data_IF_706145835299
#
_entry.id   IF_706145835299
#
_cell.length_a   1.000
_cell.length_b   1.000
_cell.length_c   1.000
_cell.angle_alpha   90.00
_cell.angle_beta   90.00
_cell.angle_gamma   90.00
#
_symmetry.space_group_name_H-M   'P 1'
#
loop_
_entity.id
_entity.type
_entity.pdbx_description
1 polymer ?
#
# COMPACT_ATOMS: atom_id res chain seq x y z
N UNK A 1 6.59 -27.02 -13.60
CA UNK A 1 7.37 -26.47 -13.07
C UNK A 1 8.33 -27.13 -13.05
N UNK A 2 9.76 -26.93 -12.74
CA UNK A 2 10.87 -27.73 -12.42
C UNK A 2 11.30 -27.43 -11.02
N UNK A 3 11.54 -28.67 -9.84
CA UNK A 3 11.42 -28.28 -8.63
C UNK A 3 13.32 -28.44 -8.45
N UNK A 4 13.43 -27.51 -7.57
CA UNK A 4 14.53 -27.24 -7.04
C UNK A 4 15.06 -27.66 -5.64
N UNK A 5 16.09 -28.17 -5.34
CA UNK A 5 16.24 -29.02 -3.92
C UNK A 5 17.00 -27.33 -2.80
N UNK A 6 16.91 -27.29 -1.55
CA UNK A 6 17.27 -26.41 -0.91
C UNK A 6 18.75 -26.55 -0.89
N UNK A 7 19.34 -25.01 -1.09
CA UNK A 7 20.73 -25.56 -1.37
C UNK A 7 21.04 -24.53 -0.26
N UNK A 8 22.74 -24.70 -0.35
CA UNK A 8 23.25 -23.66 1.42
C UNK A 8 23.29 -21.90 1.20
N UNK A 9 22.36 -21.60 0.24
CA UNK A 9 22.39 -20.00 -0.17
C UNK A 9 20.94 -19.92 0.56
N UNK A 10 20.03 -20.87 0.83
CA UNK A 10 18.42 -20.73 1.18
C UNK A 10 18.74 -20.25 2.54
N UNK A 11 18.46 -19.02 3.18
CA UNK A 11 18.12 -18.57 4.37
C UNK A 11 16.54 -18.76 4.93
N UNK A 12 16.22 -20.25 5.29
CA UNK A 12 14.72 -20.44 5.45
C UNK A 12 15.05 -21.82 5.73
N UNK A 13 13.45 -21.56 6.63
CA UNK A 13 13.20 -23.30 7.10
C UNK A 13 12.98 -24.43 6.35
N UNK A 14 12.33 -25.67 6.86
CA UNK A 14 12.42 -26.94 6.01
C UNK A 14 11.49 -26.23 5.13
N UNK A 15 10.13 -25.52 5.49
CA UNK A 15 8.73 -25.52 4.52
C UNK A 15 9.19 -23.87 3.78
N UNK A 16 10.15 -23.00 4.06
CA UNK A 16 10.34 -22.00 3.42
C UNK A 16 10.49 -21.71 1.97
N UNK A 17 10.40 -20.86 1.50
CA UNK A 17 10.90 -20.96 0.10
C UNK A 17 11.63 -19.40 -0.13
N UNK A 18 12.80 -19.35 -0.98
CA UNK A 18 13.43 -18.41 -1.78
C UNK A 18 13.59 -18.55 -3.01
N UNK A 19 14.64 -17.15 -3.88
CA UNK A 19 15.03 -17.47 -4.83
C UNK A 19 15.66 -18.10 -5.43
N UNK A 20 16.57 -19.03 -4.25
CA UNK A 20 17.90 -19.97 -4.74
C UNK A 20 16.78 -21.69 -4.54
N UNK A 21 16.01 -21.79 -3.97
CA UNK A 21 14.81 -22.99 -4.17
C UNK A 21 13.38 -23.06 -4.59
N UNK A 22 13.32 -21.48 -5.22
CA UNK A 22 11.96 -21.35 -6.11
C UNK A 22 12.00 -22.33 -7.26
N UNK A 23 10.51 -23.18 -7.56
CA UNK A 23 10.26 -23.78 -8.75
C UNK A 23 11.08 -22.95 -10.21
N UNK A 24 11.89 -23.44 -11.32
CA UNK A 24 12.18 -22.86 -12.19
C UNK A 24 11.06 -23.09 -13.21
N UNK A 25 10.55 -22.42 -13.96
CA UNK A 25 9.81 -22.29 -15.21
C UNK A 25 10.46 -23.32 -16.18
N UNK A 26 9.43 -23.89 -17.06
CA UNK A 26 10.30 -25.43 -17.99
C UNK A 26 10.50 -24.72 -19.06
N UNK A 27 10.46 -23.51 -19.54
CA UNK A 27 11.17 -22.79 -20.43
C UNK A 27 12.63 -21.88 -20.26
N UNK A 28 13.45 -22.05 -18.93
CA UNK A 28 14.46 -21.47 -18.08
C UNK A 28 15.52 -21.71 -19.06
N UNK A 29 16.12 -20.68 -19.53
CA UNK A 29 17.18 -20.59 -20.83
C UNK A 29 18.64 -21.14 -19.65
N UNK A 30 18.70 -20.84 -18.50
CA UNK A 30 19.82 -21.61 -17.91
C UNK A 30 20.13 -23.07 -17.42
N UNK A 31 18.70 -23.73 -17.00
CA UNK A 31 18.62 -25.05 -17.21
C UNK A 31 18.76 -25.77 -18.17
N UNK A 32 17.86 -25.31 -19.28
CA UNK A 32 18.27 -25.94 -20.92
C UNK A 32 19.74 -26.15 -20.92
N UNK A 33 20.14 -24.99 -20.86
CA UNK A 33 22.00 -25.20 -21.34
C UNK A 33 22.47 -26.32 -20.65
N UNK A 34 22.15 -26.13 -19.35
CA UNK A 34 22.72 -26.97 -18.56
C UNK A 34 22.46 -28.53 -19.05
N UNK A 35 21.18 -28.72 -18.85
CA UNK A 35 20.67 -30.18 -19.50
C UNK A 35 21.02 -30.53 -20.46
N UNK A 36 21.79 -29.80 -21.73
CA UNK A 36 21.73 -29.93 -22.91
C UNK A 36 20.42 -29.70 -24.12
N UNK A 37 19.23 -29.48 -23.52
CA UNK A 37 17.91 -29.12 -23.91
C UNK A 37 17.99 -27.85 -25.29
N UNK A 38 17.97 -28.78 -26.39
CA UNK A 38 18.32 -27.71 -27.27
C UNK A 38 16.77 -27.12 -27.78
N UNK A 39 15.50 -27.38 -27.64
CA UNK A 39 14.73 -26.85 -28.13
C UNK A 39 13.44 -26.86 -27.16
N UNK A 40 12.94 -25.93 -26.70
CA UNK A 40 11.12 -26.20 -25.73
C UNK A 40 10.65 -27.24 -26.31
N UNK A 41 9.49 -27.84 -25.82
CA UNK A 41 8.42 -28.04 -26.53
C UNK A 41 7.24 -27.27 -26.81
N UNK A 42 6.46 -27.60 -27.92
CA UNK A 42 5.28 -26.83 -27.95
C UNK A 42 4.39 -26.42 -27.23
N UNK A 43 3.95 -27.36 -25.82
CA UNK A 43 2.97 -26.75 -24.83
C UNK A 43 3.69 -25.93 -23.79
N UNK A 44 5.21 -26.00 -23.54
CA UNK A 44 5.93 -24.96 -22.70
C UNK A 44 6.33 -23.92 -23.38
N UNK A 45 6.36 -23.88 -24.92
CA UNK A 45 6.14 -22.66 -25.40
C UNK A 45 4.89 -21.42 -25.52
N UNK A 46 3.96 -22.19 -25.89
CA UNK A 46 2.76 -22.04 -25.41
C UNK A 46 2.21 -21.10 -24.03
N UNK A 47 2.83 -21.78 -23.37
CA UNK A 47 2.75 -21.33 -21.73
C UNK A 47 3.21 -20.35 -21.17
N UNK A 48 4.72 -20.72 -21.62
CA UNK A 48 5.17 -19.41 -22.10
C UNK A 48 4.88 -17.82 -22.34
N UNK A 49 4.23 -17.86 -23.52
CA UNK A 49 3.39 -16.55 -24.09
C UNK A 49 1.86 -16.81 -23.18
N UNK A 50 1.27 -17.64 -22.99
CA UNK A 50 0.37 -17.39 -22.05
C UNK A 50 0.33 -17.47 -20.55
N UNK A 51 1.12 -16.54 -20.12
CA UNK A 51 1.29 -16.36 -18.25
C UNK A 51 -0.16 -16.16 -18.12
N UNK A 52 -0.53 -17.06 -17.12
CA UNK A 52 -1.71 -17.22 -16.75
C UNK A 52 -2.28 -15.96 -16.28
N UNK A 53 -3.19 -14.92 -16.10
CA UNK A 53 -3.22 -13.70 -15.32
C UNK A 53 -3.27 -14.36 -13.92
N UNK A 54 -2.78 -13.42 -12.83
CA UNK A 54 -3.07 -13.56 -11.90
C UNK A 54 -4.29 -13.80 -11.03
N UNK A 55 -4.47 -14.44 -10.37
CA UNK A 55 -3.90 -15.60 -9.19
C UNK A 55 -2.90 -16.88 -10.11
N UNK A 56 -3.69 -17.50 -11.28
CA UNK A 56 -3.11 -18.42 -11.53
C UNK A 56 -1.48 -18.82 -12.04
N UNK A 57 -0.97 -17.81 -12.27
CA UNK A 57 0.41 -17.59 -13.00
C UNK A 57 1.35 -16.45 -12.66
N UNK A 58 2.01 -16.41 -12.55
CA UNK A 58 3.43 -14.71 -12.73
C UNK A 58 4.50 -15.36 -13.40
N UNK A 59 4.79 -14.46 -14.27
CA UNK A 59 5.97 -14.78 -14.90
C UNK A 59 7.05 -13.58 -14.39
N UNK A 60 8.41 -13.81 -14.59
CA UNK A 60 9.47 -12.98 -13.68
C UNK A 60 9.67 -11.66 -14.04
N UNK A 61 8.90 -11.10 -15.86
CA UNK A 61 8.31 -9.79 -15.55
C UNK A 61 7.49 -9.27 -14.85
N UNK A 62 6.70 -10.11 -14.46
CA UNK A 62 4.95 -9.67 -13.85
C UNK A 62 5.26 -9.64 -12.25
N UNK A 63 6.21 -10.43 -12.08
CA UNK A 63 6.54 -10.25 -10.31
C UNK A 63 7.06 -8.86 -10.10
N UNK A 64 6.77 -8.44 -9.03
CA UNK A 64 6.81 -7.25 -8.22
C UNK A 64 8.58 -7.24 -8.21
N UNK A 65 9.50 -6.18 -8.16
CA UNK A 65 10.63 -5.87 -7.76
C UNK A 65 10.73 -6.11 -6.28
N UNK A 66 11.93 -6.34 -5.67
CA UNK A 66 11.92 -6.47 -4.31
C UNK A 66 11.88 -5.05 -3.75
N UNK A 67 10.67 -5.03 -2.29
CA UNK A 67 11.04 -3.55 -2.47
C UNK A 67 12.15 -3.01 -1.61
N UNK A 68 12.54 -2.29 -1.55
CA UNK A 68 13.66 -1.40 -0.84
C UNK A 68 13.16 -0.53 0.13
N UNK A 69 12.98 -0.55 1.57
CA UNK A 69 12.77 0.65 2.38
C UNK A 69 13.66 1.60 2.79
N UNK A 70 14.00 2.47 1.57
CA UNK A 70 14.59 3.83 2.12
C UNK A 70 13.72 4.88 2.13
N UNK A 71 14.52 5.52 2.85
CA UNK A 71 13.87 6.95 4.08
C UNK A 71 13.30 7.77 2.26
N UNK A 72 12.11 8.14 2.29
CA UNK A 72 11.54 9.29 1.90
C UNK A 72 11.64 10.68 1.54
N UNK A 73 11.96 11.00 0.86
CA UNK A 73 12.62 12.05 0.32
C UNK A 73 11.88 13.61 0.00
N UNK A 74 10.58 12.97 -0.05
CA UNK A 74 10.06 14.05 -0.22
C UNK A 74 8.51 13.56 0.30
N UNK A 75 7.77 15.11 0.65
CA UNK A 75 6.50 15.22 1.36
C UNK A 75 5.68 15.76 -0.02
N UNK A 76 4.17 15.51 0.21
CA UNK A 76 3.40 15.96 -0.78
C UNK A 76 3.32 17.67 -0.52
N UNK A 77 3.12 17.35 1.09
CA UNK A 77 1.57 18.83 1.68
C UNK A 77 3.41 19.33 2.26
N UNK A 78 3.89 20.41 1.96
CA UNK A 78 4.46 21.47 3.29
C UNK A 78 4.34 21.96 4.70
N UNK A 79 3.01 22.21 4.52
CA UNK A 79 2.27 22.92 5.93
C UNK A 79 1.06 22.64 5.24
N UNK A 80 1.11 23.01 6.73
CA UNK A 80 -0.54 22.64 7.19
C UNK A 80 -0.97 23.88 8.11
N UNK A 81 -2.04 24.83 7.23
CA UNK A 81 -2.39 26.05 8.71
C UNK A 81 -3.94 26.15 8.87
N UNK A 82 -4.42 26.28 9.79
CA UNK A 82 -5.86 26.81 10.37
C UNK A 82 -5.92 27.93 10.50
N UNK A 83 -7.12 28.18 9.30
CA UNK A 83 -8.07 29.24 9.18
C UNK A 83 -8.17 30.19 10.78
N UNK A 84 -8.32 29.02 11.63
CA UNK A 84 -8.72 29.81 13.06
C UNK A 84 -8.28 28.52 13.83
N UNK A 85 -7.62 29.31 15.26
CA UNK A 85 -7.64 28.36 16.06
C UNK A 85 -8.96 28.17 17.11
N UNK A 86 -9.42 28.69 16.85
CA UNK A 86 -11.20 28.04 17.69
C UNK A 86 -11.15 26.50 17.02
N UNK A 87 -10.81 25.88 15.75
CA UNK A 87 -11.24 24.69 14.92
C UNK A 87 -10.56 23.82 15.88
N UNK A 88 -9.06 23.91 16.29
CA UNK A 88 -8.27 23.40 17.30
C UNK A 88 -9.02 22.92 18.56
N UNK A 89 -9.25 23.86 19.14
CA UNK A 89 -10.03 24.17 20.16
C UNK A 89 -10.96 23.48 20.28
N UNK A 90 -12.10 23.34 19.69
CA UNK A 90 -13.39 23.04 19.70
C UNK A 90 -13.48 21.20 19.48
N UNK A 91 -12.52 21.00 18.65
CA UNK A 91 -12.27 19.70 18.29
C UNK A 91 -11.59 18.80 19.49
N UNK A 92 -10.22 19.41 20.16
CA UNK A 92 -9.68 19.01 21.62
C UNK A 92 -10.44 18.96 22.80
N UNK A 93 -11.27 20.09 22.98
CA UNK A 93 -12.77 20.26 24.05
C UNK A 93 -13.32 18.96 23.95
N UNK A 94 -13.95 18.33 23.13
CA UNK A 94 -14.00 16.68 23.04
C UNK A 94 -14.01 15.85 23.92
N UNK A 95 -12.16 15.55 23.78
CA UNK A 95 -11.58 15.28 24.34
C UNK A 95 -10.38 15.78 26.15
N UNK A 96 -10.81 16.72 25.81
CA UNK A 96 -11.11 17.70 27.50
C UNK A 96 -11.68 16.77 28.54
N UNK A 97 -12.95 17.05 28.32
CA UNK A 97 -14.50 17.07 28.85
C UNK A 97 -14.41 15.37 28.76
N UNK A 98 -14.24 14.23 28.19
CA UNK A 98 -14.92 13.08 28.28
C UNK A 98 -13.50 12.03 28.50
N UNK A 99 -12.33 12.78 27.99
CA UNK A 99 -11.30 11.88 28.27
C UNK A 99 -11.06 10.23 27.46
N UNK A 100 -11.74 10.56 25.93
CA UNK A 100 -11.73 9.06 25.16
C UNK A 100 -11.00 10.39 23.90
N UNK A 101 -9.93 9.00 22.86
CA UNK A 101 -10.05 9.76 21.78
C UNK A 101 -10.97 10.62 20.45
N UNK A 102 -10.46 10.89 19.33
CA UNK A 102 -11.44 11.49 19.12
C UNK A 102 -10.61 11.75 17.81
N UNK A 103 -11.83 11.43 16.30
CA UNK A 103 -11.53 11.68 15.14
C UNK A 103 -12.07 12.36 14.18
N UNK A 104 -11.42 13.03 13.41
CA UNK A 104 -12.27 14.16 12.60
C UNK A 104 -11.88 14.28 10.93
N UNK A 105 -12.15 14.76 9.85
CA UNK A 105 -11.22 14.99 8.75
C UNK A 105 -10.81 16.17 8.33
N UNK A 106 -10.30 16.84 7.94
CA UNK A 106 -9.90 17.79 7.57
C UNK A 106 -9.97 18.38 5.82
N UNK A 107 -10.85 19.12 6.46
CA UNK A 107 -11.46 19.64 5.13
C UNK A 107 -10.89 20.75 4.34
N UNK A 108 -10.66 21.48 3.26
CA UNK A 108 -9.77 22.46 2.99
C UNK A 108 -9.71 22.48 1.65
N UNK A 109 -8.63 23.60 1.35
CA UNK A 109 -8.03 23.47 -0.66
C UNK A 109 -6.34 23.75 -0.41
N UNK A 110 -5.93 23.26 -1.01
CA UNK A 110 -4.70 23.68 -2.02
C UNK A 110 -4.71 24.74 -2.43
N UNK A 111 -3.51 25.60 -2.04
CA UNK A 111 -3.40 27.40 -2.88
C UNK A 111 -1.95 26.99 -3.05
N UNK A 112 -1.55 28.39 -3.61
CA UNK A 112 -0.23 28.40 -3.80
C UNK A 112 1.25 29.01 -3.14
N UNK A 113 1.98 29.00 -2.63
CA UNK A 113 2.63 29.26 -1.88
C UNK A 113 3.77 30.20 -1.96
N UNK A 114 3.68 31.77 -1.51
CA UNK A 114 4.52 32.84 -1.67
C UNK A 114 5.98 32.77 -1.34
N UNK A 115 5.02 33.01 0.04
CA UNK A 115 6.31 33.25 1.65
C UNK A 115 6.20 31.95 2.82
N UNK A 116 4.67 32.50 3.07
CA UNK A 116 3.45 31.03 3.88
C UNK A 116 2.19 31.72 3.91
N UNK A 117 0.72 31.15 3.51
CA UNK A 117 -0.10 30.67 3.93
C UNK A 117 -1.04 29.82 2.66
N UNK A 118 -1.34 28.77 3.93
CA UNK A 118 -2.76 28.39 2.95
C UNK A 118 -3.40 27.58 4.01
N UNK A 119 -4.52 27.80 4.10
CA UNK A 119 -5.50 27.18 5.25
C UNK A 119 -6.01 26.51 5.04
N UNK A 120 -6.60 25.64 5.59
CA UNK A 120 -7.34 24.33 5.62
C UNK A 120 -8.88 24.83 6.25
N UNK A 121 -10.19 24.24 5.72
CA UNK A 121 -11.57 25.10 6.17
C UNK A 121 -12.60 23.79 6.69
N UNK A 122 -12.46 23.82 8.13
CA UNK A 122 -13.17 22.96 8.34
C UNK A 122 -12.81 21.41 8.83
N UNK A 123 -13.10 21.31 10.25
CA UNK A 123 -12.73 20.06 10.79
C UNK A 123 -14.27 19.33 10.65
N UNK A 124 -14.46 18.38 9.64
CA UNK A 124 -15.91 17.29 10.32
C UNK A 124 -15.64 15.80 10.64
N UNK A 125 -16.66 15.59 11.93
CA UNK A 125 -16.28 14.57 12.42
C UNK A 125 -17.28 13.35 11.91
N UNK A 126 -17.50 12.39 11.57
CA UNK A 126 -17.75 11.18 11.07
C UNK A 126 -17.98 10.40 12.27
N UNK A 127 -19.79 9.23 12.52
CA UNK A 127 -20.24 8.45 13.03
C UNK A 127 -18.92 7.61 13.45
N UNK A 128 -18.86 7.84 14.92
CA UNK A 128 -17.64 7.02 15.69
C UNK A 128 -17.89 6.71 17.05
N UNK A 129 -17.34 5.17 17.67
CA UNK A 129 -17.24 5.05 18.60
C UNK A 129 -15.93 5.33 19.45
N UNK A 130 -15.80 6.39 20.64
CA UNK A 130 -15.00 6.43 20.84
C UNK A 130 -14.25 6.13 22.39
N UNK A 131 -12.47 5.50 22.33
CA UNK A 131 -12.46 4.67 23.38
C UNK A 131 -11.69 5.35 24.21
N UNK A 132 -10.72 4.65 24.89
CA UNK A 132 -9.27 5.58 25.83
C UNK A 132 -8.32 5.17 25.31
N UNK A 133 -8.16 4.21 24.10
CA UNK A 133 -6.84 4.31 23.70
C UNK A 133 -7.22 3.52 21.89
N UNK A 134 -8.30 4.05 21.80
CA UNK A 134 -8.66 3.94 20.42
C UNK A 134 -9.83 4.73 19.45
N UNK A 135 -10.20 4.34 18.59
CA UNK A 135 -12.05 4.99 17.95
C UNK A 135 -11.66 4.03 17.24
N UNK A 136 -13.53 3.36 16.64
CA UNK A 136 -13.77 2.92 15.80
C UNK A 136 -14.59 3.66 14.82
N UNK A 137 -14.83 3.80 13.64
CA UNK A 137 -15.55 4.29 12.60
C UNK A 137 -16.54 3.80 12.38
N UNK A 138 -18.06 4.15 12.17
CA UNK A 138 -18.63 3.15 11.75
C UNK A 138 -19.72 3.66 10.66
N UNK A 139 -20.18 3.21 9.88
CA UNK A 139 -20.37 3.10 8.24
C UNK A 139 -21.14 5.18 8.54
N UNK A 140 -20.68 5.98 7.09
CA UNK A 140 -20.99 7.19 7.56
C UNK A 140 -22.08 7.30 5.81
N UNK A 141 -23.67 7.81 6.16
CA UNK A 141 -24.41 7.60 5.22
C UNK A 141 -24.39 8.83 4.80
N UNK A 142 -24.00 9.72 4.95
CA UNK A 142 -23.87 11.71 4.58
C UNK A 142 -22.79 12.06 3.96
N UNK A 143 -21.57 10.73 4.21
CA UNK A 143 -20.02 11.61 3.40
C UNK A 143 -19.89 12.22 1.97
N UNK A 144 -21.05 11.51 1.37
CA UNK A 144 -20.93 12.03 0.48
C UNK A 144 -22.02 13.86 0.00
N UNK A 145 -22.71 14.48 1.07
CA UNK A 145 -23.41 15.05 1.30
C UNK A 145 -22.67 15.96 1.96
N UNK A 146 -21.45 15.78 2.73
CA UNK A 146 -20.37 16.39 3.21
C UNK A 146 -19.65 16.93 2.15
N UNK A 147 -19.00 16.21 1.33
CA UNK A 147 -18.36 16.41 0.21
C UNK A 147 -18.55 17.39 -0.99
N UNK A 148 -19.88 17.10 -1.39
CA UNK A 148 -20.43 18.46 -2.05
C UNK A 148 -20.73 19.43 -1.43
N UNK A 149 -20.69 19.61 -0.31
CA UNK A 149 -21.06 20.84 0.57
C UNK A 149 -19.35 21.84 0.99
N UNK A 150 -18.71 20.88 1.10
CA UNK A 150 -17.01 21.38 1.59
C UNK A 150 -16.25 21.37 -0.02
N UNK A 151 -16.41 20.87 -0.71
CA UNK A 151 -15.68 20.88 -1.74
C UNK A 151 -16.16 21.95 -2.88
#
# INVERSE_FOLDING_TARGET
MIQRPISSMCCHGSKGMCEYCSPLSPWDESYRKEHSIKHISYHVYLSQQMAQPYPRGICSKCQPPPITLQLQKFRMIKHLEYTSHSILNDFINVWRVSGVQRFGYLYGRYEKFEKVPMGIKAVVEPPQSDELDGVALSDWPYEQLVDEKCC
#
